data_IF_035190675524
#
_entry.id   IF_035190675524
#
_cell.length_a   1.000
_cell.length_b   1.000
_cell.length_c   1.000
_cell.angle_alpha   90.00
_cell.angle_beta   90.00
_cell.angle_gamma   90.00
#
_symmetry.space_group_name_H-M   'P 1'
#
loop_
_entity.id
_entity.type
_entity.pdbx_description
1 polymer ?
#
# COMPACT_ATOMS: atom_id res chain seq x y z
N UNK A 1 2.92 1.84 15.76
CA UNK A 1 2.54 1.36 14.72
C UNK A 1 2.95 0.76 13.58
N UNK A 2 3.38 2.07 13.17
CA UNK A 2 4.09 2.49 12.00
C UNK A 2 5.62 1.49 11.64
N UNK A 3 6.29 1.48 12.62
CA UNK A 3 6.92 0.94 12.85
C UNK A 3 7.76 -0.56 12.42
N UNK A 4 6.06 -1.12 12.65
CA UNK A 4 6.19 -2.43 12.16
C UNK A 4 5.63 -2.98 11.01
N UNK A 5 5.54 -2.20 10.24
CA UNK A 5 4.27 -2.58 8.96
C UNK A 5 5.03 -1.60 7.92
N UNK A 6 5.35 -1.80 6.48
CA UNK A 6 6.02 -1.83 5.66
C UNK A 6 5.33 -0.97 4.96
N UNK A 7 3.77 -0.59 5.03
CA UNK A 7 2.85 0.08 4.22
C UNK A 7 1.87 0.21 4.96
N UNK A 8 1.28 1.26 5.18
CA UNK A 8 0.17 1.67 5.80
C UNK A 8 -1.00 2.31 4.17
N UNK A 9 -2.05 1.41 4.68
CA UNK A 9 -3.16 2.27 3.36
C UNK A 9 -4.39 2.53 4.26
N UNK A 10 -4.62 3.77 3.85
CA UNK A 10 -6.01 4.13 4.91
C UNK A 10 -7.50 4.34 3.81
N UNK A 11 -8.49 4.00 4.12
CA UNK A 11 -9.66 3.86 3.61
C UNK A 11 -10.45 5.53 4.14
N UNK A 12 -11.05 6.30 3.16
CA UNK A 12 -11.48 7.80 3.51
C UNK A 12 -12.32 7.38 3.04
N UNK A 13 -13.88 8.11 3.61
CA UNK A 13 -14.86 8.70 2.67
C UNK A 13 -15.40 10.28 3.09
N UNK A 14 -16.33 10.61 2.75
CA UNK A 14 -16.82 11.89 3.42
C UNK A 14 -17.49 11.93 4.61
N UNK A 15 -17.45 12.93 5.48
CA UNK A 15 -18.11 12.88 6.81
C UNK A 15 -19.34 12.40 7.51
N UNK A 16 -20.36 13.09 5.83
CA UNK A 16 -21.86 12.32 5.68
C UNK A 16 -22.06 11.00 5.48
N UNK A 17 -21.47 10.46 4.65
CA UNK A 17 -20.90 9.00 4.14
C UNK A 17 -20.23 8.21 5.48
N UNK A 18 -19.52 8.71 6.39
CA UNK A 18 -19.02 8.15 7.41
C UNK A 18 -19.74 8.25 8.29
N UNK A 19 -20.41 8.84 9.06
CA UNK A 19 -21.66 9.12 9.81
C UNK A 19 -22.70 8.31 9.74
N UNK A 20 -22.97 8.28 8.29
CA UNK A 20 -24.59 7.48 8.05
C UNK A 20 -24.35 6.20 8.28
N UNK A 21 -22.93 5.51 7.86
CA UNK A 21 -22.50 4.04 7.55
C UNK A 21 -22.59 3.81 9.47
N UNK A 22 -21.88 4.54 10.31
CA UNK A 22 -21.91 3.97 11.44
C UNK A 22 -22.98 3.75 11.98
N UNK A 23 -24.47 4.84 11.86
CA UNK A 23 -25.81 4.76 12.39
C UNK A 23 -25.95 3.70 11.92
N UNK A 24 -25.95 3.34 10.65
CA UNK A 24 -27.12 1.93 9.94
C UNK A 24 -26.32 0.69 10.67
N UNK A 25 -24.78 0.89 10.41
CA UNK A 25 -24.14 -0.75 11.02
C UNK A 25 -24.36 -0.63 12.44
N UNK A 26 -24.50 -0.02 13.73
CA UNK A 26 -23.99 -0.03 14.67
C UNK A 26 -25.19 0.27 15.65
N UNK A 27 -26.47 1.14 14.92
CA UNK A 27 -28.03 0.98 16.00
C UNK A 27 -27.58 2.86 15.82
N UNK A 28 -26.91 3.59 16.05
CA UNK A 28 -26.23 4.23 17.43
C UNK A 28 -27.11 5.74 16.89
N UNK A 29 -27.28 6.47 17.89
CA UNK A 29 -27.94 7.82 17.61
C UNK A 29 -26.85 8.92 17.16
N UNK A 30 -27.22 10.05 16.51
CA UNK A 30 -26.35 11.05 15.98
C UNK A 30 -25.25 11.13 16.81
N UNK A 31 -25.87 11.93 17.60
CA UNK A 31 -24.79 12.06 19.04
C UNK A 31 -23.58 11.40 19.43
N UNK A 32 -24.34 10.00 19.56
CA UNK A 32 -23.29 8.43 20.03
C UNK A 32 -22.22 8.48 18.69
N UNK A 33 -22.89 8.82 17.27
CA UNK A 33 -22.02 8.41 16.40
C UNK A 33 -21.03 9.11 16.16
N UNK A 34 -21.56 10.82 16.51
CA UNK A 34 -20.39 12.10 16.47
C UNK A 34 -19.37 11.75 17.35
N UNK A 35 -19.45 11.32 18.71
CA UNK A 35 -18.77 11.31 20.22
C UNK A 35 -17.65 9.64 19.58
N UNK A 36 -18.05 9.06 19.00
CA UNK A 36 -17.51 7.62 18.13
C UNK A 36 -16.52 8.22 17.05
N UNK A 37 -16.80 9.15 16.61
CA UNK A 37 -15.88 9.50 15.55
C UNK A 37 -14.42 10.39 16.10
N UNK A 38 -15.56 11.19 17.08
CA UNK A 38 -14.21 12.14 17.26
C UNK A 38 -13.60 11.52 18.59
N UNK A 39 -13.71 10.17 19.31
CA UNK A 39 -12.64 9.64 19.93
C UNK A 39 -11.68 9.18 19.20
N UNK A 40 -11.43 9.15 17.58
CA UNK A 40 -10.84 8.44 16.83
C UNK A 40 -9.69 9.58 16.76
N UNK A 41 -8.37 8.99 16.11
CA UNK A 41 -7.83 10.54 15.47
C UNK A 41 -8.08 10.86 13.94
N UNK A 42 -8.45 12.13 13.43
CA UNK A 42 -8.81 12.47 12.65
C UNK A 42 -8.47 11.88 11.27
N UNK A 43 -9.73 12.05 10.41
CA UNK A 43 -9.05 11.61 8.66
C UNK A 43 -7.93 12.36 8.39
N UNK A 44 -8.04 13.64 8.80
CA UNK A 44 -6.72 14.22 7.68
C UNK A 44 -5.58 13.78 8.58
N UNK A 45 -5.07 12.98 10.04
CA UNK A 45 -4.35 12.66 10.46
C UNK A 45 -3.81 11.21 9.79
N UNK A 46 -5.05 10.52 10.13
CA UNK A 46 -4.57 9.08 8.95
C UNK A 46 -4.51 9.06 7.83
N UNK A 47 -4.90 10.11 7.08
CA UNK A 47 -4.27 10.60 5.44
C UNK A 47 -2.78 10.79 5.52
N UNK A 48 -1.88 11.95 6.32
CA UNK A 48 -1.16 12.16 6.64
C UNK A 48 -0.14 11.62 6.91
N UNK A 49 -0.49 10.25 7.47
CA UNK A 49 0.28 8.83 7.92
C UNK A 49 0.38 7.58 6.68
N UNK A 50 -0.57 7.95 5.65
CA UNK A 50 -0.79 6.86 5.09
C UNK A 50 0.18 7.12 3.57
N UNK A 51 0.68 5.54 3.64
CA UNK A 51 1.78 4.99 2.18
C UNK A 51 0.10 5.38 0.48
N UNK A 52 -1.07 4.95 1.12
CA UNK A 52 -2.08 4.84 0.40
C UNK A 52 -3.04 4.99 0.86
N UNK A 53 -4.19 6.11 -0.10
CA UNK A 53 -5.44 6.65 0.18
C UNK A 53 -6.12 6.21 -0.70
N UNK A 54 -7.36 5.30 -0.12
CA UNK A 54 -8.41 4.50 -1.20
C UNK A 54 -9.77 5.75 -0.74
N UNK A 55 -10.38 6.16 -1.65
CA UNK A 55 -11.97 6.89 -1.14
C UNK A 55 -12.83 5.82 -1.43
N UNK A 56 -13.33 5.73 -0.66
CA UNK A 56 -14.69 4.94 -0.59
C UNK A 56 -16.03 5.56 -0.10
N UNK A 57 -16.16 6.24 -1.17
CA UNK A 57 -17.51 7.51 -1.42
C UNK A 57 -18.76 6.63 -2.74
N UNK A 58 -17.42 5.75 -3.63
CA UNK A 58 -18.39 5.26 -4.51
C UNK A 58 -19.34 4.16 -4.09
N UNK A 59 -19.61 3.34 -5.38
CA UNK A 59 -19.79 2.05 -5.47
C UNK A 59 -18.60 0.71 -5.00
N UNK A 60 -19.26 -0.74 -4.67
CA UNK A 60 -17.84 -1.62 -4.40
C UNK A 60 -17.22 -1.89 -5.48
N UNK A 61 -17.48 -1.45 -7.01
CA UNK A 61 -17.06 -1.84 -7.92
C UNK A 61 -16.03 -0.53 -8.07
N UNK A 62 -16.56 0.68 -8.17
CA UNK A 62 -15.02 1.67 -7.83
C UNK A 62 -13.99 1.41 -6.59
N UNK A 63 -14.10 1.20 -5.47
CA UNK A 63 -13.75 0.31 -4.04
C UNK A 63 -12.65 -0.50 -4.64
N UNK A 64 -13.28 -1.55 -5.57
CA UNK A 64 -12.44 -2.76 -5.97
C UNK A 64 -11.59 -2.22 -7.29
N UNK A 65 -11.87 -1.41 -8.03
CA UNK A 65 -11.22 -1.02 -9.32
C UNK A 65 -9.55 -0.12 -7.83
N UNK A 66 -10.42 0.95 -7.09
CA UNK A 66 -9.38 1.39 -6.51
C UNK A 66 -8.23 0.36 -5.28
N UNK A 67 -8.62 -0.40 -5.23
CA UNK A 67 -7.97 -1.83 -4.29
C UNK A 67 -6.96 -2.36 -5.34
N UNK A 68 -7.72 -2.66 -6.78
CA UNK A 68 -6.99 -3.63 -7.65
C UNK A 68 -5.60 -3.16 -7.84
N UNK A 69 -6.02 -1.51 -8.56
CA UNK A 69 -4.77 -0.49 -8.60
C UNK A 69 -3.20 -0.26 -7.86
N UNK A 70 -4.39 -0.48 -6.24
CA UNK A 70 -3.06 -0.49 -5.36
C UNK A 70 -2.01 -1.63 -4.78
N UNK A 71 -2.48 -2.35 -4.98
CA UNK A 71 -1.91 -4.39 -4.98
C UNK A 71 -1.07 -3.76 -6.39
N UNK A 72 -1.69 -3.80 -7.39
CA UNK A 72 -0.75 -3.74 -8.63
C UNK A 72 0.35 -2.61 -8.48
N UNK A 73 0.41 -1.36 -8.06
CA UNK A 73 1.73 -0.70 -7.54
C UNK A 73 2.45 -1.36 -6.25
N UNK A 74 2.24 -2.15 -5.10
CA UNK A 74 2.54 -2.78 -4.65
C UNK A 74 3.60 -4.16 -4.71
N UNK A 75 2.87 -4.99 -5.27
CA UNK A 75 3.47 -5.79 -6.21
C UNK A 75 4.66 -6.11 -6.71
N UNK A 76 5.11 -4.99 -7.80
CA UNK A 76 5.77 -4.86 -8.49
C UNK A 76 7.28 -4.81 -8.04
N UNK A 77 7.80 -4.45 -6.28
CA UNK A 77 8.67 -4.06 -6.02
C UNK A 77 9.92 -4.96 -5.69
N UNK A 78 9.33 -6.23 -5.42
CA UNK A 78 9.72 -7.31 -5.22
C UNK A 78 10.59 -8.35 -6.59
N UNK A 79 9.81 -8.16 -7.35
CA UNK A 79 10.00 -8.90 -8.46
C UNK A 79 11.15 -8.28 -9.04
N UNK A 80 10.92 -7.01 -9.41
CA UNK A 80 12.07 -5.98 -10.11
C UNK A 80 13.77 -6.24 -9.16
N UNK A 81 13.23 -6.23 -7.94
CA UNK A 81 14.63 -6.49 -6.99
C UNK A 81 15.99 -7.85 -7.11
N UNK A 82 14.36 -8.53 -7.04
CA UNK A 82 15.09 -10.03 -7.67
C UNK A 82 15.53 -10.44 -8.80
N UNK A 83 14.85 -9.61 -9.84
CA UNK A 83 15.47 -9.79 -11.15
C UNK A 83 16.77 -8.71 -11.62
N UNK A 84 16.89 -7.96 -10.69
CA UNK A 84 18.15 -7.06 -10.90
C UNK A 84 19.67 -7.38 -10.30
N UNK A 85 19.13 -8.05 -9.17
CA UNK A 85 20.25 -9.23 -8.39
C UNK A 85 20.45 -10.31 -9.27
N UNK A 86 19.76 -10.87 -9.86
CA UNK A 86 19.85 -12.07 -10.88
C UNK A 86 20.60 -11.93 -12.32
N UNK A 87 20.07 -10.58 -12.86
CA UNK A 87 21.11 -10.13 -13.68
C UNK A 87 22.25 -9.65 -13.18
N UNK A 88 22.56 -9.03 -12.64
CA UNK A 88 23.71 -8.53 -12.11
C UNK A 88 24.82 -9.71 -11.55
N UNK A 89 24.41 -10.69 -11.00
CA UNK A 89 25.24 -11.75 -10.70
C UNK A 89 25.57 -12.60 -11.93
N UNK A 90 24.80 -12.56 -13.13
CA UNK A 90 24.47 -13.37 -13.96
C UNK A 90 25.85 -12.73 -14.90
N UNK A 91 26.00 -11.18 -14.96
CA UNK A 91 26.80 -10.54 -15.63
C UNK A 91 28.22 -10.61 -15.01
N UNK A 92 28.46 -10.84 -14.00
CA UNK A 92 29.61 -10.66 -12.73
C UNK A 92 30.09 -12.51 -12.97
N UNK A 93 29.26 -13.45 -13.22
CA UNK A 93 30.01 -14.90 -13.42
C UNK A 93 30.52 -14.27 -14.94
N UNK A 94 29.97 -14.03 -15.97
CA UNK A 94 30.34 -13.96 -17.43
C UNK A 94 31.52 -13.65 -17.46
N UNK A 95 31.67 -12.32 -16.66
CA UNK A 95 33.04 -11.82 -16.98
C UNK A 95 33.97 -12.00 -15.85
N UNK A 96 33.91 -12.89 -14.89
CA UNK A 96 34.94 -13.90 -14.58
C UNK A 96 35.38 -15.11 -15.15
N UNK A 97 34.29 -15.41 -16.00
CA UNK A 97 34.92 -16.57 -16.70
C UNK A 97 35.15 -16.06 -18.39
N UNK A 98 35.24 -14.97 -18.42
CA UNK A 98 36.29 -14.54 -19.61
C UNK A 98 37.94 -14.15 -19.32
N UNK A 99 37.72 -13.39 -17.82
CA UNK A 99 39.04 -13.24 -17.39
C UNK A 99 39.72 -14.18 -16.89
N UNK A 100 38.65 -15.28 -16.00
CA UNK A 100 39.77 -16.69 -16.31
C UNK A 100 40.43 -17.42 -17.19
N UNK A 101 39.30 -17.57 -18.65
CA UNK A 101 39.64 -18.04 -20.02
C UNK A 101 40.88 -17.08 -20.79
N UNK A 102 41.08 -15.42 -20.57
CA UNK A 102 41.85 -14.96 -20.78
C UNK A 102 43.14 -14.79 -20.49
N UNK A 103 43.45 -15.23 -19.05
CA UNK A 103 44.34 -15.52 -18.29
C UNK A 103 45.34 -16.87 -17.94
N UNK A 104 44.11 -17.82 -19.06
CA UNK A 104 44.76 -19.43 -19.41
C UNK A 104 45.65 -19.09 -20.31
N UNK A 105 45.43 -17.80 -21.74
CA UNK A 105 46.19 -17.89 -22.53
C UNK A 105 47.17 -16.85 -22.20
N UNK A 106 47.59 -16.50 -21.36
CA UNK A 106 48.57 -16.23 -21.02
C UNK A 106 49.87 -16.39 -20.51
#
# INVERSE_FOLDING_TARGET
MQKFVCKVVVTSCTEDIQMQRIIERDGLTENDAKQRINAQMSMKEKVKRADFIILNNGTIDDLEREVNEMLRKTEWEWSKLLFKFCLSSAIFVLTSLILLNYFKFI
#
